data_IF_075748537289
#
_entry.id   IF_075748537289
#
_cell.length_a   1.000
_cell.length_b   1.000
_cell.length_c   1.000
_cell.angle_alpha   90.00
_cell.angle_beta   90.00
_cell.angle_gamma   90.00
#
_symmetry.space_group_name_H-M   'P 1'
#
loop_
_entity.id
_entity.type
_entity.pdbx_description
1 polymer ?
#
# COMPACT_ATOMS: atom_id res chain seq x y z
N UNK A 1 -12.63 7.16 19.10
CA UNK A 1 -11.16 6.92 18.59
C UNK A 1 -10.74 8.23 18.47
N UNK A 2 -9.83 8.56 18.81
CA UNK A 2 -8.80 10.22 18.25
C UNK A 2 -8.65 10.27 17.02
N UNK A 3 -8.94 10.99 16.20
CA UNK A 3 -8.39 11.19 14.64
C UNK A 3 -7.74 12.46 15.08
N UNK A 4 -6.87 12.44 13.82
CA UNK A 4 -5.59 13.10 13.78
C UNK A 4 -6.01 14.85 12.96
N UNK A 5 -6.24 16.00 13.70
CA UNK A 5 -6.36 16.86 12.77
C UNK A 5 -5.71 17.24 11.73
N UNK A 6 -4.89 16.90 10.89
CA UNK A 6 -3.72 16.93 9.91
C UNK A 6 -4.33 15.96 8.70
N UNK A 7 -4.16 14.83 9.17
CA UNK A 7 -4.55 13.67 7.86
C UNK A 7 -5.34 13.02 7.73
N UNK A 8 -6.89 13.22 9.33
CA UNK A 8 -7.53 12.37 9.30
C UNK A 8 -7.69 10.91 9.61
N UNK A 9 -6.35 10.73 9.69
CA UNK A 9 -6.52 8.98 10.31
C UNK A 9 -6.78 9.26 11.93
N UNK A 10 -6.92 7.87 12.08
CA UNK A 10 -6.79 7.26 13.60
C UNK A 10 -5.93 7.15 13.96
N UNK A 11 -5.67 7.81 15.61
CA UNK A 11 -4.08 7.52 16.30
C UNK A 11 -4.29 6.61 17.20
N UNK A 12 -3.08 6.05 17.08
CA UNK A 12 -2.89 5.31 18.53
C UNK A 12 -2.70 5.78 19.89
N UNK A 13 -2.98 5.61 20.97
CA UNK A 13 -2.81 6.26 22.02
C UNK A 13 -1.31 6.52 22.28
N UNK A 14 -0.56 5.75 21.76
CA UNK A 14 1.30 6.05 21.86
C UNK A 14 1.63 7.39 21.12
N UNK A 15 1.03 7.43 20.07
CA UNK A 15 1.66 8.12 19.35
C UNK A 15 0.63 9.86 18.78
N UNK A 16 0.11 9.73 19.82
CA UNK A 16 -0.92 10.61 19.82
C UNK A 16 -0.17 12.08 20.74
N UNK A 17 0.19 13.24 20.40
CA UNK A 17 0.41 14.99 20.87
C UNK A 17 -1.16 15.51 20.69
N UNK A 18 -1.18 16.09 21.97
CA UNK A 18 -2.06 17.29 21.76
C UNK A 18 -1.89 18.79 21.61
N UNK A 19 -2.33 19.74 21.30
CA UNK A 19 -1.94 20.78 20.89
C UNK A 19 -2.66 21.37 22.53
N UNK A 20 -1.84 22.20 23.68
CA UNK A 20 -2.02 22.48 24.84
C UNK A 20 -3.13 23.75 24.61
N UNK A 21 -3.16 24.55 23.54
CA UNK A 21 -4.46 25.81 23.27
C UNK A 21 -5.73 24.96 22.78
N UNK A 22 -5.69 24.28 21.36
CA UNK A 22 -7.15 24.14 20.80
C UNK A 22 -7.04 22.55 20.61
N UNK A 23 -7.06 21.54 21.96
CA UNK A 23 -6.98 20.39 21.89
C UNK A 23 -7.56 19.26 20.51
N UNK A 24 -7.10 19.88 19.54
CA UNK A 24 -6.61 18.94 18.50
C UNK A 24 -5.38 17.70 18.92
N UNK A 25 -5.75 16.77 17.85
CA UNK A 25 -4.92 15.48 18.15
C UNK A 25 -4.27 15.50 16.98
N UNK A 26 -2.88 15.53 17.21
CA UNK A 26 -2.02 14.84 15.76
C UNK A 26 -0.77 13.53 16.03
N UNK A 27 -0.75 13.24 14.75
CA UNK A 27 0.00 11.94 15.14
C UNK A 27 1.58 12.38 14.89
N UNK A 28 2.07 11.63 15.70
CA UNK A 28 3.44 11.83 15.51
C UNK A 28 4.43 12.39 13.62
N UNK A 29 3.77 11.29 13.19
CA UNK A 29 4.23 11.21 11.61
C UNK A 29 3.65 12.05 10.99
N UNK A 30 2.64 12.84 10.91
CA UNK A 30 2.12 14.21 10.11
C UNK A 30 3.01 15.63 10.88
N UNK A 31 3.84 15.14 11.71
CA UNK A 31 4.28 16.31 12.70
C UNK A 31 5.88 15.91 12.38
N UNK A 32 6.25 14.74 11.50
CA UNK A 32 7.95 14.75 11.57
C UNK A 32 8.93 14.22 12.62
N UNK A 33 7.60 14.01 13.33
CA UNK A 33 8.55 13.66 14.53
C UNK A 33 9.14 12.21 15.08
N UNK A 34 10.94 11.74 15.23
CA UNK A 34 11.50 10.47 16.07
C UNK A 34 10.46 10.16 17.50
N UNK A 35 10.39 8.73 17.13
CA UNK A 35 9.94 8.09 18.43
C UNK A 35 10.70 8.41 19.39
N UNK A 36 11.65 8.53 19.52
CA UNK A 36 12.29 9.15 21.21
C UNK A 36 12.30 10.24 21.12
N UNK A 37 11.82 11.20 20.51
CA UNK A 37 11.51 12.92 20.45
C UNK A 37 10.23 13.20 22.01
N UNK A 38 10.90 13.56 22.98
CA UNK A 38 9.94 13.96 23.93
C UNK A 38 9.15 15.22 23.58
N UNK A 39 8.18 15.48 23.31
CA UNK A 39 7.27 16.39 23.29
C UNK A 39 7.01 16.93 24.69
N UNK A 40 7.35 18.60 24.77
CA UNK A 40 6.96 19.68 25.90
C UNK A 40 5.55 19.55 25.92
N UNK A 41 4.81 19.41 27.63
CA UNK A 41 3.54 19.64 27.92
C UNK A 41 3.08 20.93 27.17
N UNK A 42 4.08 22.27 27.10
CA UNK A 42 3.47 23.58 26.15
C UNK A 42 3.53 23.62 24.81
N UNK A 43 3.23 22.39 24.28
CA UNK A 43 3.48 22.62 22.55
C UNK A 43 2.21 22.77 22.11
N UNK A 44 2.41 23.53 21.09
CA UNK A 44 1.30 24.44 20.03
C UNK A 44 1.19 23.55 18.65
N UNK A 45 0.78 23.30 18.15
CA UNK A 45 0.30 22.87 16.78
C UNK A 45 0.64 24.15 15.82
N UNK A 46 0.89 24.70 14.63
CA UNK A 46 1.08 25.07 13.94
C UNK A 46 0.47 26.09 13.60
N UNK A 47 -1.30 25.73 13.77
CA UNK A 47 -2.30 27.45 13.43
C UNK A 47 -2.01 27.68 14.79
N UNK A 48 -2.12 27.30 16.13
CA UNK A 48 -2.10 27.90 17.67
C UNK A 48 -0.41 28.87 17.34
N UNK A 49 0.41 28.22 17.02
CA UNK A 49 2.08 29.01 16.36
C UNK A 49 1.77 30.16 16.29
N UNK A 50 1.06 29.96 14.72
CA UNK A 50 0.90 31.03 14.33
C UNK A 50 0.27 32.26 14.49
N UNK A 51 -0.90 31.91 15.70
CA UNK A 51 -1.75 32.83 16.22
C UNK A 51 -1.24 33.75 17.47
N UNK A 52 0.16 32.98 18.14
CA UNK A 52 0.65 33.72 18.92
C UNK A 52 0.97 35.00 18.68
N UNK A 53 0.96 36.06 19.75
CA UNK A 53 1.28 37.57 19.39
C UNK A 53 3.27 37.26 19.10
N UNK A 54 3.25 37.87 17.94
CA UNK A 54 4.79 37.98 17.85
C UNK A 54 5.52 38.50 19.07
N UNK A 55 6.04 38.31 19.48
CA UNK A 55 7.20 38.94 20.47
C UNK A 55 7.64 39.80 20.26
N UNK A 56 7.74 41.12 20.95
CA UNK A 56 7.87 42.27 21.01
C UNK A 56 9.37 42.45 20.57
N UNK A 57 9.87 43.35 18.95
CA UNK A 57 10.73 42.77 18.31
C UNK A 57 11.51 43.76 19.32
N UNK A 58 11.20 44.58 19.96
CA UNK A 58 11.86 45.83 20.26
C UNK A 58 13.54 45.93 20.87
N UNK A 59 14.14 44.77 20.51
CA UNK A 59 15.13 44.48 20.72
C UNK A 59 15.96 44.10 19.26
N UNK A 60 15.22 44.35 17.95
CA UNK A 60 15.91 44.18 16.64
C UNK A 60 16.65 45.99 16.77
N UNK A 61 17.77 46.50 16.33
CA UNK A 61 18.01 48.19 16.30
C UNK A 61 17.86 48.28 14.68
N UNK A 62 16.72 48.86 14.54
CA UNK A 62 16.40 49.23 13.49
C UNK A 62 17.06 50.86 13.25
N UNK A 63 18.11 51.05 12.60
CA UNK A 63 18.96 51.49 12.37
C UNK A 63 17.71 52.53 11.34
N UNK A 64 17.50 53.63 12.34
CA UNK A 64 16.65 54.52 12.09
C UNK A 64 17.41 55.57 11.32
N UNK A 65 17.95 56.27 10.00
CA UNK A 65 18.41 57.00 9.32
C UNK A 65 17.44 58.11 9.52
N UNK A 66 17.64 59.05 10.10
CA UNK A 66 17.15 60.32 10.13
C UNK A 66 18.03 61.53 9.56
N UNK A 67 17.24 62.45 9.14
CA UNK A 67 17.33 64.05 8.76
C UNK A 67 18.61 63.94 7.18
N UNK A 68 17.82 64.07 6.03
CA UNK A 68 18.18 65.49 4.85
C UNK A 68 17.73 66.47 5.43
N UNK A 69 19.10 67.96 5.74
CA UNK A 69 18.02 68.90 5.95
C UNK A 69 19.00 69.55 4.99
N UNK A 70 17.78 69.93 4.13
CA UNK A 70 18.82 71.02 3.09
C UNK A 70 18.79 72.54 4.11
N UNK A 71 19.87 72.66 3.82
CA UNK A 71 19.95 74.35 3.26
C UNK A 71 21.26 74.48 2.46
N UNK A 72 21.02 75.57 1.66
CA UNK A 72 21.81 76.76 0.27
C UNK A 72 23.31 76.76 0.56
N UNK A 73 23.84 77.17 -0.56
CA UNK A 73 24.30 77.85 -1.00
C UNK A 73 25.76 78.10 -0.35
N UNK A 74 27.59 77.93 -0.94
CA UNK A 74 27.99 79.13 -1.16
C UNK A 74 29.63 78.66 -1.73
N UNK A 75 29.99 78.82 -2.85
CA UNK A 75 30.69 78.74 -3.88
C UNK A 75 32.09 78.96 -2.95
N UNK A 76 33.03 77.80 -3.26
CA UNK A 76 34.46 77.97 -3.00
C UNK A 76 35.57 77.06 -3.69
N UNK A 77 36.44 77.19 -4.50
CA UNK A 77 37.08 76.80 -5.42
C UNK A 77 37.71 75.17 -4.95
N UNK A 78 38.35 75.05 -6.24
CA UNK A 78 38.55 73.25 -6.23
C UNK A 78 39.95 72.61 -4.95
N UNK A 79 39.41 72.33 -3.91
CA UNK A 79 40.05 71.63 -3.15
C UNK A 79 40.17 70.04 -3.29
N UNK A 80 41.14 70.02 -3.94
CA UNK A 80 41.74 68.39 -4.53
C UNK A 80 41.69 67.98 -3.06
N UNK A 81 40.66 66.90 -3.07
CA UNK A 81 40.10 66.05 -1.88
C UNK A 81 40.32 64.31 -2.47
N UNK A 82 41.59 64.04 -1.43
CA UNK A 82 42.04 62.51 -1.64
C UNK A 82 40.84 61.80 -1.44
N UNK A 83 39.94 62.08 -0.82
CA UNK A 83 38.74 60.74 -0.77
C UNK A 83 37.85 60.70 -1.55
N UNK A 84 37.90 61.23 -3.14
CA UNK A 84 37.15 60.41 -3.72
C UNK A 84 37.73 58.89 -4.28
N UNK A 85 38.21 58.57 -4.30
CA UNK A 85 38.96 57.55 -4.69
C UNK A 85 38.15 56.00 -4.11
N UNK A 86 37.99 56.60 -2.47
CA UNK A 86 37.46 55.30 -1.81
C UNK A 86 36.23 55.26 -2.12
N UNK A 87 35.66 56.67 -2.19
CA UNK A 87 33.82 56.39 -2.85
C UNK A 87 33.90 55.90 -4.24
N UNK A 88 34.30 56.28 -5.08
CA UNK A 88 34.54 55.18 -6.41
C UNK A 88 35.06 53.45 -6.67
N UNK A 89 36.25 53.24 -5.72
CA UNK A 89 35.77 52.01 -5.34
C UNK A 89 34.46 51.35 -4.51
N UNK A 90 33.65 51.62 -3.96
CA UNK A 90 32.74 51.38 -3.42
C UNK A 90 31.72 50.97 -4.35
N UNK A 91 31.54 52.32 -5.39
CA UNK A 91 30.97 52.16 -6.49
C UNK A 91 30.53 50.66 -6.93
N UNK A 92 32.59 50.83 -7.50
CA UNK A 92 32.16 49.95 -8.23
C UNK A 92 32.28 48.33 -7.59
N UNK A 93 32.28 48.10 -6.36
CA UNK A 93 32.14 46.72 -5.68
C UNK A 93 30.40 46.98 -5.79
N UNK A 94 30.05 47.47 -4.87
CA UNK A 94 28.23 47.76 -5.53
C UNK A 94 27.75 46.95 -6.83
N UNK A 95 28.41 47.85 -8.00
CA UNK A 95 28.21 47.58 -9.56
C UNK A 95 28.27 45.75 -9.75
N UNK A 96 29.48 45.37 -9.29
CA UNK A 96 30.02 44.39 -9.46
C UNK A 96 28.96 42.97 -8.62
N UNK A 97 28.46 43.44 -7.44
CA UNK A 97 27.36 42.72 -6.65
C UNK A 97 26.32 42.62 -7.40
N UNK A 98 25.54 43.97 -7.54
CA UNK A 98 24.43 44.23 -8.53
C UNK A 98 24.51 42.87 -10.11
N UNK A 99 25.50 43.32 -10.46
CA UNK A 99 26.05 41.94 -11.46
C UNK A 99 25.61 40.85 -11.23
N UNK A 100 26.34 40.54 -10.69
CA UNK A 100 26.03 39.19 -9.14
C UNK A 100 24.99 38.63 -9.65
N UNK A 101 24.12 39.57 -8.89
CA UNK A 101 22.65 39.08 -8.10
C UNK A 101 21.57 38.65 -8.94
N UNK A 102 22.15 39.60 -10.36
CA UNK A 102 21.26 39.25 -11.54
C UNK A 102 21.44 38.23 -12.57
N UNK A 103 22.97 38.25 -12.75
CA UNK A 103 23.28 36.36 -12.87
C UNK A 103 22.75 35.36 -11.81
N UNK A 104 22.89 35.67 -10.91
CA UNK A 104 21.96 34.55 -9.55
C UNK A 104 20.66 34.47 -10.18
N UNK A 105 19.47 35.61 -10.12
CA UNK A 105 18.55 35.85 -10.84
C UNK A 105 18.10 34.70 -11.74
N UNK A 106 19.19 35.29 -12.91
CA UNK A 106 18.57 34.76 -14.45
C UNK A 106 18.98 32.81 -14.05
N UNK A 107 20.11 32.47 -13.43
CA UNK A 107 20.16 31.18 -13.17
C UNK A 107 19.03 30.82 -12.48
N UNK A 108 18.49 31.70 -11.64
CA UNK A 108 16.87 30.97 -10.67
C UNK A 108 16.03 31.14 -11.67
N UNK A 109 16.07 31.42 -12.96
CA UNK A 109 15.00 31.66 -13.78
C UNK A 109 15.05 30.02 -14.55
N UNK A 110 16.26 30.05 -14.95
CA UNK A 110 16.59 29.05 -15.56
C UNK A 110 16.22 27.70 -15.19
N UNK A 111 16.21 27.60 -13.88
CA UNK A 111 16.28 26.51 -12.92
C UNK A 111 14.64 25.85 -12.97
N UNK A 112 14.17 27.46 -12.40
CA UNK A 112 12.69 27.21 -12.30
C UNK A 112 11.83 26.70 -13.61
N UNK A 113 12.70 26.87 -14.76
CA UNK A 113 11.87 26.65 -16.16
C UNK A 113 11.81 25.16 -16.22
N UNK A 114 13.13 24.75 -15.91
CA UNK A 114 13.95 23.08 -15.81
C UNK A 114 12.74 22.17 -14.80
N UNK A 115 12.03 23.02 -13.50
CA UNK A 115 11.58 22.15 -12.73
C UNK A 115 9.94 22.22 -13.00
N UNK A 116 9.70 23.35 -13.91
CA UNK A 116 8.36 23.53 -14.71
C UNK A 116 8.15 22.59 -15.18
N UNK A 117 9.09 22.60 -16.56
CA UNK A 117 9.21 21.41 -16.99
C UNK A 117 9.06 19.91 -16.79
N UNK A 118 9.94 19.67 -15.35
CA UNK A 118 9.66 18.07 -14.81
C UNK A 118 8.54 18.12 -14.01
N UNK A 119 7.58 19.04 -13.77
CA UNK A 119 6.24 19.20 -12.70
C UNK A 119 5.37 18.67 -14.44
N UNK A 120 5.53 19.67 -15.38
CA UNK A 120 4.77 19.23 -16.43
C UNK A 120 4.43 17.68 -17.21
N UNK A 121 5.96 16.92 -17.17
CA UNK A 121 6.01 15.87 -17.32
C UNK A 121 5.79 14.97 -16.40
N UNK A 122 5.56 15.04 -15.16
CA UNK A 122 5.25 14.02 -14.43
C UNK A 122 3.49 13.78 -14.26
N UNK A 123 3.00 15.18 -14.26
CA UNK A 123 1.66 15.57 -14.68
C UNK A 123 1.18 14.47 -15.54
N UNK A 124 1.64 14.51 -16.91
CA UNK A 124 1.47 13.78 -17.93
C UNK A 124 1.56 12.05 -17.93
N UNK A 125 2.78 11.98 -16.81
CA UNK A 125 2.95 10.72 -16.50
C UNK A 125 1.42 10.12 -15.61
N UNK A 126 1.67 11.18 -14.65
CA UNK A 126 0.13 10.58 -14.14
C UNK A 126 -0.70 10.53 -14.27
N UNK A 127 -1.46 10.96 -15.38
CA UNK A 127 -2.18 11.33 -16.75
C UNK A 127 -2.44 9.66 -17.19
N UNK A 128 -1.31 9.59 -17.42
CA UNK A 128 -1.11 8.35 -18.28
C UNK A 128 -1.31 6.85 -17.32
N UNK A 129 -0.90 7.10 -15.96
CA UNK A 129 -1.21 6.13 -15.18
C UNK A 129 -2.60 5.87 -14.73
N UNK A 130 -2.99 7.31 -14.69
CA UNK A 130 -4.99 7.43 -14.20
C UNK A 130 -5.65 6.59 -15.16
N UNK A 131 -4.99 6.76 -16.34
CA UNK A 131 -5.87 6.50 -17.64
C UNK A 131 -5.97 4.61 -17.68
N UNK A 132 -4.29 4.28 -17.72
CA UNK A 132 -4.34 2.71 -17.68
C UNK A 132 -4.92 2.07 -16.24
N UNK A 133 -5.11 2.72 -14.67
CA UNK A 133 -6.12 2.09 -13.89
C UNK A 133 -7.38 2.22 -14.47
N UNK A 134 -7.86 3.49 -14.59
CA UNK A 134 -9.47 3.13 -15.06
C UNK A 134 -9.50 2.21 -16.41
N UNK A 135 -8.55 1.93 -17.14
CA UNK A 135 -9.19 0.88 -18.08
C UNK A 135 -8.33 -0.37 -17.31
N UNK A 136 -8.07 -0.68 -16.35
CA UNK A 136 -7.74 -2.40 -15.68
C UNK A 136 -9.27 -2.34 -14.90
N UNK A 137 -9.57 -1.07 -14.55
CA UNK A 137 -10.72 -1.20 -13.42
C UNK A 137 -11.71 -1.39 -14.59
N UNK A 138 -12.08 -0.76 -15.69
CA UNK A 138 -12.92 -1.08 -16.74
C UNK A 138 -13.22 -2.37 -17.42
N UNK A 139 -12.16 -2.57 -17.65
CA UNK A 139 -11.70 -4.09 -18.20
C UNK A 139 -11.98 -5.51 -16.90
N UNK A 140 -13.53 -5.67 -17.28
CA UNK A 140 -14.53 -6.41 -16.59
C UNK A 140 -14.02 -7.80 -16.55
N UNK A 141 -12.54 -7.92 -16.69
CA UNK A 141 -11.62 -9.57 -16.41
C UNK A 141 -12.15 -9.85 -14.99
N UNK A 142 -12.43 -8.88 -14.13
CA UNK A 142 -12.73 -8.80 -12.94
C UNK A 142 -14.61 -10.06 -13.00
N UNK A 143 -15.48 -9.27 -13.72
CA UNK A 143 -16.54 -9.64 -13.97
C UNK A 143 -16.83 -11.17 -14.74
N UNK A 144 -15.75 -11.40 -15.93
CA UNK A 144 -15.45 -12.84 -16.66
C UNK A 144 -14.98 -13.46 -15.56
N UNK A 145 -14.09 -13.61 -14.92
CA UNK A 145 -13.89 -14.77 -13.87
C UNK A 145 -14.54 -15.11 -12.53
N UNK A 146 -15.53 -14.44 -12.21
CA UNK A 146 -16.48 -13.95 -11.43
C UNK A 146 -17.60 -15.22 -11.98
N UNK A 147 -17.51 -14.57 -12.99
CA UNK A 147 -18.65 -15.87 -13.66
C UNK A 147 -18.66 -17.07 -13.53
N UNK A 148 -17.24 -17.04 -14.56
CA UNK A 148 -16.41 -18.44 -14.97
C UNK A 148 -16.39 -19.70 -13.08
N UNK A 149 -16.08 -18.36 -12.00
CA UNK A 149 -15.73 -18.94 -10.83
C UNK A 149 -17.11 -19.93 -10.34
N UNK A 150 -18.23 -19.03 -10.52
CA UNK A 150 -19.51 -19.49 -10.37
C UNK A 150 -19.59 -20.89 -10.99
N UNK A 151 -19.76 -20.41 -12.18
CA UNK A 151 -20.31 -21.84 -13.39
C UNK A 151 -19.19 -23.56 -12.70
N UNK A 152 -17.93 -23.05 -12.24
CA UNK A 152 -16.87 -24.00 -11.50
C UNK A 152 -17.61 -24.57 -10.13
N UNK A 153 -17.99 -23.41 -9.26
CA UNK A 153 -18.65 -23.94 -8.15
C UNK A 153 -19.71 -24.58 -8.64
N UNK A 154 -20.64 -24.13 -9.25
CA UNK A 154 -22.12 -25.10 -9.75
C UNK A 154 -22.03 -26.59 -10.05
N UNK A 155 -20.92 -26.42 -10.84
CA UNK A 155 -20.18 -27.74 -11.30
C UNK A 155 -19.62 -28.67 -10.25
N UNK A 156 -18.91 -27.97 -9.32
CA UNK A 156 -18.59 -28.54 -8.02
C UNK A 156 -19.57 -29.29 -7.32
N UNK A 157 -20.41 -28.54 -6.74
CA UNK A 157 -21.37 -28.50 -6.18
C UNK A 157 -22.60 -29.69 -6.72
N UNK A 158 -22.96 -29.66 -7.63
CA UNK A 158 -23.64 -30.83 -8.55
C UNK A 158 -22.15 -31.79 -8.49
N UNK A 159 -21.56 -32.01 -8.90
CA UNK A 159 -20.65 -33.39 -8.87
C UNK A 159 -20.87 -33.62 -7.36
N UNK A 160 -20.46 -33.07 -6.75
CA UNK A 160 -20.64 -33.55 -5.26
C UNK A 160 -21.34 -34.15 -4.50
N UNK A 161 -23.07 -33.71 -5.36
CA UNK A 161 -23.79 -34.18 -4.97
C UNK A 161 -24.19 -35.66 -5.71
N UNK A 162 -23.85 -35.50 -7.12
CA UNK A 162 -24.02 -37.00 -7.72
C UNK A 162 -22.96 -38.08 -6.94
N UNK A 163 -21.78 -37.65 -6.38
CA UNK A 163 -21.09 -38.91 -6.04
C UNK A 163 -21.56 -38.97 -4.74
N UNK A 164 -22.15 -38.33 -4.10
CA UNK A 164 -22.83 -38.79 -2.39
C UNK A 164 -24.11 -39.51 -2.78
N UNK A 165 -24.72 -38.96 -3.89
CA UNK A 165 -25.73 -40.03 -4.54
C UNK A 165 -25.17 -41.38 -4.53
N UNK A 166 -24.03 -41.68 -5.27
CA UNK A 166 -23.72 -42.81 -5.77
C UNK A 166 -23.24 -43.72 -5.02
N UNK A 167 -22.48 -43.22 -3.97
CA UNK A 167 -21.68 -43.98 -2.62
C UNK A 167 -22.97 -44.07 -1.88
N UNK A 168 -24.59 -43.57 -1.74
CA UNK A 168 -25.59 -44.21 -1.18
C UNK A 168 -25.87 -45.15 -1.77
N UNK A 169 -26.40 -45.35 -3.01
CA UNK A 169 -26.64 -46.47 -4.01
C UNK A 169 -25.76 -47.60 -3.88
N UNK A 170 -24.53 -47.61 -3.50
CA UNK A 170 -23.40 -48.19 -3.59
C UNK A 170 -23.42 -49.19 -1.59
N UNK A 171 -23.98 -48.06 -1.29
CA UNK A 171 -24.07 -48.77 0.39
C UNK A 171 -25.27 -49.60 0.31
N UNK A 172 -26.66 -48.90 -0.15
CA UNK A 172 -27.55 -50.26 -0.34
C UNK A 172 -27.18 -51.24 -1.00
N UNK A 173 -26.53 -51.66 -1.87
CA UNK A 173 -26.47 -52.61 -2.84
C UNK A 173 -25.57 -53.83 -2.07
N UNK A 174 -24.66 -53.21 -0.72
CA UNK A 174 -23.96 -54.11 0.08
C UNK A 174 -24.56 -54.43 1.08
N UNK A 175 -24.65 -56.26 0.77
CA UNK A 175 -25.58 -57.02 2.14
C UNK A 175 -23.95 -57.50 3.23
N UNK A 176 -24.70 -56.07 4.39
CA UNK A 176 -23.80 -57.16 5.53
C UNK A 176 -24.02 -58.60 6.39
N UNK A 177 -23.17 -59.24 5.94
CA UNK A 177 -23.59 -60.36 6.92
C UNK A 177 -23.14 -60.93 8.25
N UNK A 178 -23.73 -60.53 8.97
CA UNK A 178 -23.11 -60.61 10.73
C UNK A 178 -23.75 -61.60 11.38
N UNK A 179 -22.63 -61.92 12.42
CA UNK A 179 -23.76 -63.14 12.84
C UNK A 179 -23.06 -64.77 12.44
N UNK A 180 -21.76 -65.03 11.48
CA UNK A 180 -21.56 -66.17 10.61
C UNK A 180 -20.69 -67.39 12.27
N UNK A 181 -20.78 -67.64 12.44
CA UNK A 181 -20.31 -68.60 13.97
C UNK A 181 -18.67 -69.08 13.15
N UNK A 182 -17.60 -68.31 13.77
CA UNK A 182 -16.43 -68.92 13.33
C UNK A 182 -16.10 -69.92 13.88
N UNK A 183 -16.65 -71.26 12.95
CA UNK A 183 -16.13 -72.64 13.34
C UNK A 183 -14.84 -72.47 12.51
N UNK A 184 -13.69 -73.07 13.43
CA UNK A 184 -12.54 -73.04 13.14
C UNK A 184 -12.76 -74.52 11.90
N UNK A 185 -12.89 -74.56 10.74
CA UNK A 185 -13.09 -75.78 10.25
C UNK A 185 -11.39 -76.18 9.53
N UNK A 186 -11.26 -77.27 10.29
CA UNK A 186 -10.70 -78.46 10.30
C UNK A 186 -10.57 -78.48 8.38
N UNK A 187 -10.17 -78.12 7.20
CA UNK A 187 -9.64 -78.14 6.18
C UNK A 187 -10.21 -79.66 6.23
N UNK A 188 -11.19 -79.67 5.56
CA UNK A 188 -11.57 -81.19 4.31
C UNK A 188 -11.02 -80.23 3.58
N UNK A 189 -9.99 -80.41 2.47
CA UNK A 189 -10.05 -79.88 0.93
C UNK A 189 -11.21 -79.72 0.34
N UNK A 190 -11.71 -78.68 -0.06
CA UNK A 190 -12.92 -78.34 -0.91
C UNK A 190 -12.26 -78.77 -2.52
N UNK A 191 -11.78 -79.48 -3.19
CA UNK A 191 -11.23 -79.76 -4.49
C UNK A 191 -12.05 -79.09 -5.61
N UNK A 192 -11.83 -77.86 -5.61
CA UNK A 192 -12.36 -77.02 -6.68
C UNK A 192 -12.03 -78.00 -7.94
N UNK A 193 -12.96 -78.46 -8.39
CA UNK A 193 -13.20 -79.07 -9.84
C UNK A 193 -12.16 -78.19 -10.95
N UNK A 194 -11.31 -78.79 -11.39
CA UNK A 194 -10.47 -78.08 -12.43
C UNK A 194 -11.97 -77.39 -13.93
N UNK A 195 -11.88 -76.83 -13.97
CA UNK A 195 -13.27 -76.10 -14.93
C UNK A 195 -12.12 -76.22 -16.56
N UNK A 196 -11.88 -77.54 -16.80
CA UNK A 196 -11.35 -77.39 -18.37
C UNK A 196 -12.51 -76.41 -19.39
N UNK A 197 -11.72 -75.23 -19.68
CA UNK A 197 -12.07 -74.76 -20.93
C UNK A 197 -11.60 -75.07 -22.00
N UNK A 198 -12.95 -75.81 -22.55
CA UNK A 198 -12.10 -76.01 -24.35
C UNK A 198 -11.95 -75.14 -25.34
N UNK A 199 -11.77 -75.09 -26.14
CA UNK A 199 -11.15 -73.75 -27.41
C UNK A 199 -12.46 -73.68 -27.69
N UNK A 200 -13.47 -74.42 -27.85
CA UNK A 200 -14.65 -74.09 -28.06
C UNK A 200 -15.79 -73.20 -28.17
N UNK A 201 -15.16 -72.18 -26.86
CA UNK A 201 -16.40 -71.71 -26.64
C UNK A 201 -18.37 -71.62 -26.28
N UNK A 202 -18.31 -72.93 -25.87
CA UNK A 202 -19.74 -73.43 -25.57
C UNK A 202 -19.82 -73.81 -24.28
N UNK A 203 -20.37 -72.97 -23.51
CA UNK A 203 -20.48 -73.34 -21.91
C UNK A 203 -21.42 -74.57 -21.48
N UNK A 204 -20.50 -76.03 -21.20
CA UNK A 204 -21.78 -77.17 -21.02
C UNK A 204 -22.22 -77.03 -19.55
N UNK A 205 -23.19 -77.09 -19.43
CA UNK A 205 -24.16 -77.18 -17.93
C UNK A 205 -22.88 -77.81 -17.14
N UNK A 206 -22.63 -77.38 -16.02
CA UNK A 206 -21.76 -77.85 -14.85
C UNK A 206 -22.73 -79.08 -13.93
N UNK A 207 -22.98 -80.48 -14.00
CA UNK A 207 -23.87 -80.98 -13.27
C UNK A 207 -23.03 -81.55 -12.24
N UNK A 208 -23.26 -80.90 -11.04
CA UNK A 208 -22.96 -81.44 -9.63
C UNK A 208 -23.19 -82.91 -8.93
N UNK A 209 -22.25 -83.83 -8.86
CA UNK A 209 -22.48 -84.99 -8.61
C UNK A 209 -21.90 -84.64 -7.09
N UNK A 210 -23.27 -85.05 -5.78
CA UNK A 210 -23.08 -84.72 -4.94
C UNK A 210 -22.22 -86.37 -4.06
N UNK A 211 -21.36 -86.50 -3.58
CA UNK A 211 -20.59 -87.69 -2.76
C UNK A 211 -21.40 -87.79 -1.77
N UNK A 212 -21.66 -88.28 -1.19
CA UNK A 212 -22.69 -88.76 0.26
C UNK A 212 -21.72 -89.96 1.01
N UNK A 213 -20.60 -89.64 1.34
CA UNK A 213 -19.85 -90.41 1.82
C UNK A 213 -20.73 -90.98 2.88
N UNK A 214 -21.03 -92.48 3.62
CA UNK A 214 -21.66 -92.61 4.58
C UNK A 214 -20.59 -93.31 6.06
N UNK A 215 -20.85 -92.39 6.84
CA UNK A 215 -20.12 -92.93 8.29
C UNK A 215 -20.27 -93.61 8.77
N UNK A 216 -19.29 -94.76 8.97
CA UNK A 216 -19.29 -95.70 10.24
C UNK A 216 -19.00 -95.55 11.39
#
# INVERSE_FOLDING_TARGET
>A
MSKCAACGKFVSPADMIKCSSCANIYDRICLKLSKSYKVSPKWLCLDCTSKQPRKDNTETPIKVQTEISQSSSSNSSPSSCSGCDVTSKMIEELRTEIVAVRNEFVNFGTKFDRLYLAVSDLSKRVDGIENRVANLEKDDCMEKYKDENKKLSDTLERLKFELNDRDQEQLLTDVEISCIPEHKATVGAVKWGEVSIDASGVRNDARYTVITGDVL
#
